data_IF_278535966964
#
_entry.id   IF_278535966964
#
_cell.length_a   1.000
_cell.length_b   1.000
_cell.length_c   1.000
_cell.angle_alpha   90.00
_cell.angle_beta   90.00
_cell.angle_gamma   90.00
#
_symmetry.space_group_name_H-M   'P 1'
#
loop_
_entity.id
_entity.type
_entity.pdbx_description
1 polymer ?
#
# COMPACT_ATOMS: atom_id res chain seq x y z
N UNK A 1 0.37 -3.87 22.44
CA UNK A 1 1.71 -3.64 23.22
C UNK A 1 2.03 -2.31 23.35
N UNK A 2 2.28 -1.38 22.73
CA UNK A 2 2.67 0.37 22.45
C UNK A 2 1.63 0.77 23.74
N UNK A 3 0.19 0.89 23.60
CA UNK A 3 -0.41 1.03 24.53
C UNK A 3 -0.20 0.74 26.40
N UNK A 4 0.41 -0.40 26.40
CA UNK A 4 0.21 -0.65 27.76
C UNK A 4 1.89 -0.47 28.41
N UNK A 5 2.61 0.35 27.16
CA UNK A 5 3.87 0.45 27.91
C UNK A 5 3.88 2.32 27.69
N UNK A 6 2.64 2.66 27.74
CA UNK A 6 2.21 4.22 27.58
C UNK A 6 2.38 5.49 26.33
N UNK A 7 2.35 4.39 25.70
CA UNK A 7 2.34 4.79 24.16
C UNK A 7 0.23 5.04 23.99
N UNK A 8 0.09 6.58 23.57
CA UNK A 8 -1.25 7.12 23.11
C UNK A 8 -1.46 7.27 21.65
N UNK A 9 -2.12 6.86 21.41
CA UNK A 9 -2.94 6.13 20.32
C UNK A 9 -4.26 6.93 20.33
N UNK A 10 -4.44 8.26 19.11
CA UNK A 10 -5.12 8.92 18.84
C UNK A 10 -5.56 9.04 17.18
N UNK A 11 -6.93 8.65 17.34
CA UNK A 11 -7.66 8.05 16.13
C UNK A 11 -8.59 9.17 15.37
N UNK A 12 -8.70 9.25 13.93
CA UNK A 12 -9.53 9.81 13.59
C UNK A 12 -9.52 11.49 13.24
N UNK A 13 -7.91 11.63 13.65
CA UNK A 13 -6.99 12.59 13.48
C UNK A 13 -6.39 13.29 11.82
N UNK A 14 -7.39 13.77 10.97
CA UNK A 14 -6.31 14.17 9.77
C UNK A 14 -5.48 14.81 9.77
N UNK A 15 -4.34 14.66 9.94
CA UNK A 15 -2.91 15.70 10.10
C UNK A 15 -2.90 16.39 8.61
N UNK A 16 -3.50 17.52 8.68
CA UNK A 16 -3.03 18.58 7.34
C UNK A 16 -1.88 19.04 7.25
N UNK A 17 -1.09 19.53 8.08
CA UNK A 17 0.28 19.96 8.43
C UNK A 17 1.23 20.28 9.33
N UNK A 18 2.62 19.84 9.35
CA UNK A 18 3.23 20.38 10.34
C UNK A 18 4.37 21.71 9.74
N UNK A 19 4.16 22.65 10.85
CA UNK A 19 4.48 23.94 10.71
C UNK A 19 5.75 23.77 11.21
N UNK A 20 6.79 24.44 10.76
CA UNK A 20 8.33 24.45 10.48
C UNK A 20 8.64 25.46 10.25
N UNK A 21 9.42 26.48 11.60
CA UNK A 21 9.73 28.25 11.49
C UNK A 21 11.13 27.36 11.32
N UNK A 22 11.97 28.81 10.63
CA UNK A 22 13.66 28.89 10.31
C UNK A 22 13.59 29.82 11.38
N UNK A 23 14.62 29.69 12.14
CA UNK A 23 15.45 30.34 12.70
C UNK A 23 16.73 30.42 12.90
N UNK A 24 17.56 31.60 11.93
CA UNK A 24 18.78 31.38 11.40
C UNK A 24 18.67 30.10 10.58
N UNK A 25 19.93 29.50 11.05
CA UNK A 25 20.06 28.41 10.26
C UNK A 25 19.52 26.68 10.86
N UNK A 26 18.76 27.37 12.02
CA UNK A 26 17.81 26.22 12.45
C UNK A 26 16.54 25.98 12.09
N UNK A 27 15.83 24.73 11.78
CA UNK A 27 14.01 24.67 11.61
C UNK A 27 13.77 23.75 12.46
N UNK A 28 12.80 24.29 13.45
CA UNK A 28 11.59 24.00 14.46
C UNK A 28 10.57 23.63 14.26
N UNK A 29 9.81 22.60 14.53
CA UNK A 29 8.39 22.34 14.35
C UNK A 29 7.98 22.85 15.36
N UNK A 30 7.23 23.54 15.34
CA UNK A 30 5.89 24.45 16.44
C UNK A 30 4.78 24.00 16.53
N UNK A 31 4.28 23.77 15.55
CA UNK A 31 2.37 23.13 15.40
C UNK A 31 1.96 21.67 14.86
N UNK A 32 1.23 21.35 15.06
CA UNK A 32 0.91 19.93 14.52
C UNK A 32 -0.67 20.70 13.99
N UNK A 33 -1.06 20.59 12.69
CA UNK A 33 -2.20 20.83 12.48
C UNK A 33 -2.97 19.75 11.72
N UNK A 34 -4.40 19.82 12.30
CA UNK A 34 -4.95 18.29 12.19
C UNK A 34 -6.72 18.82 12.27
N UNK A 35 -7.50 18.30 11.27
CA UNK A 35 -9.05 18.21 11.59
C UNK A 35 -9.46 16.88 12.32
N UNK A 36 -10.29 16.81 13.12
CA UNK A 36 -11.03 15.85 13.89
C UNK A 36 -12.63 16.47 13.68
N UNK A 37 -13.43 15.46 13.87
CA UNK A 37 -14.45 15.61 13.58
C UNK A 37 -14.92 16.85 12.75
N UNK A 38 -14.27 17.13 11.94
CA UNK A 38 -15.03 18.32 10.95
C UNK A 38 -13.95 19.43 10.91
N UNK A 39 -13.43 19.85 12.29
CA UNK A 39 -12.73 20.90 12.89
C UNK A 39 -11.67 20.99 12.98
N UNK A 40 -10.78 21.63 12.21
CA UNK A 40 -9.18 22.05 12.37
C UNK A 40 -9.00 22.80 13.85
N UNK A 41 -7.87 21.76 14.57
CA UNK A 41 -7.33 22.18 15.54
C UNK A 41 -5.72 21.83 14.96
N UNK A 42 -5.33 22.25 16.38
CA UNK A 42 -3.49 22.31 16.63
C UNK A 42 -3.09 21.91 18.09
N UNK A 43 -1.68 20.95 17.75
CA UNK A 43 -0.97 20.94 18.70
C UNK A 43 0.10 21.46 18.45
N UNK A 44 0.63 22.70 19.89
CA UNK A 44 1.61 23.57 20.08
C UNK A 44 2.83 22.39 20.21
N UNK A 45 3.86 23.12 20.25
CA UNK A 45 4.96 21.80 20.33
C UNK A 45 5.63 22.83 21.14
N UNK A 46 6.50 22.39 21.54
CA UNK A 46 7.80 23.08 21.97
C UNK A 46 9.51 22.72 21.58
N UNK A 47 10.53 23.15 21.89
CA UNK A 47 12.02 22.44 21.51
C UNK A 47 11.89 21.20 21.75
N UNK A 48 12.04 20.80 22.66
CA UNK A 48 12.24 19.37 23.33
C UNK A 48 10.89 18.69 22.83
N UNK A 49 10.11 19.01 21.83
CA UNK A 49 9.09 17.82 21.44
C UNK A 49 9.61 17.14 20.78
N UNK A 50 10.07 16.28 19.86
CA UNK A 50 10.14 15.59 18.95
C UNK A 50 9.07 14.70 17.69
N UNK A 51 9.23 15.07 16.85
CA UNK A 51 7.95 14.69 15.73
C UNK A 51 8.81 13.99 14.71
N UNK A 52 8.13 12.77 14.29
CA UNK A 52 8.63 11.93 13.22
C UNK A 52 7.53 11.81 12.53
N UNK A 53 7.53 12.05 11.12
CA UNK A 53 6.64 12.24 10.12
C UNK A 53 6.58 11.44 9.16
N UNK A 54 5.64 10.30 9.09
CA UNK A 54 5.56 9.56 7.95
C UNK A 54 4.96 10.10 6.68
N UNK A 55 6.09 11.02 5.60
CA UNK A 55 5.10 11.40 4.58
C UNK A 55 4.77 10.60 3.75
N UNK A 56 4.05 10.86 3.00
CA UNK A 56 3.33 9.65 2.05
C UNK A 56 2.63 8.24 1.91
N UNK A 57 2.02 7.86 1.28
CA UNK A 57 1.46 6.74 1.70
C UNK A 57 1.05 5.83 0.19
N UNK A 58 1.68 4.62 -0.26
CA UNK A 58 1.41 3.82 -0.93
C UNK A 58 -0.17 3.21 -1.04
N UNK A 59 -0.80 3.07 0.28
CA UNK A 59 -2.18 2.67 0.45
C UNK A 59 -3.19 3.75 0.29
N UNK A 60 -2.23 5.18 0.53
CA UNK A 60 -3.90 5.95 0.47
C UNK A 60 -4.42 6.12 -0.55
N UNK A 61 -6.10 6.41 0.22
CA UNK A 61 -7.46 6.28 -1.06
C UNK A 61 -7.69 5.22 -1.87
N UNK A 62 -6.78 4.18 -1.51
CA UNK A 62 -7.59 2.71 -1.83
C UNK A 62 -9.44 2.26 -1.66
N UNK A 63 -9.35 1.71 -2.93
CA UNK A 63 -10.88 1.71 -2.76
C UNK A 63 -10.97 -0.07 -3.28
N UNK A 64 -12.10 -0.43 -2.34
CA UNK A 64 -12.51 -1.98 -2.10
C UNK A 64 -13.32 -2.23 -2.80
N UNK A 65 -13.69 -3.25 -3.38
CA UNK A 65 -15.14 -4.01 -4.11
C UNK A 65 -15.26 -5.21 -3.18
N UNK A 66 -15.93 -5.90 -3.74
CA UNK A 66 -16.69 -7.27 -3.07
C UNK A 66 -16.39 -8.03 -4.48
N UNK A 67 -17.57 -9.57 -4.01
CA UNK A 67 -17.85 -10.61 -4.78
C UNK A 67 -18.72 -10.10 -5.41
N UNK A 68 -19.42 -8.71 -5.43
CA UNK A 68 -20.51 -8.38 -6.43
C UNK A 68 -20.53 -6.92 -6.97
N UNK A 69 -19.69 -6.04 -6.31
CA UNK A 69 -19.47 -4.94 -6.57
C UNK A 69 -17.94 -4.18 -7.00
N UNK A 70 -17.72 -3.88 -8.18
CA UNK A 70 -16.13 -3.11 -8.80
C UNK A 70 -15.95 -2.10 -7.66
N UNK A 71 -14.38 -2.35 -7.28
CA UNK A 71 -14.11 -0.65 -6.28
C UNK A 71 -14.97 0.22 -7.28
N UNK A 72 -15.28 1.52 -6.42
CA UNK A 72 -15.62 2.72 -6.62
C UNK A 72 -14.84 3.56 -6.92
N UNK A 73 -14.07 4.17 -8.08
CA UNK A 73 -12.92 4.58 -8.41
C UNK A 73 -12.86 6.42 -8.54
N UNK A 74 -14.41 6.65 -8.58
CA UNK A 74 -15.08 8.12 -8.95
C UNK A 74 -13.77 9.07 -7.90
N UNK A 75 -13.83 8.73 -6.82
CA UNK A 75 -13.25 9.47 -5.85
C UNK A 75 -11.65 9.93 -6.03
N UNK A 76 -11.17 8.65 -7.30
CA UNK A 76 -9.58 8.76 -7.05
C UNK A 76 -9.54 10.10 -8.43
N UNK A 77 -8.28 10.28 -7.65
CA UNK A 77 -7.42 11.39 -8.42
C UNK A 77 -5.93 11.52 -8.20
N UNK A 78 -5.10 12.30 -9.39
CA UNK A 78 -3.92 12.41 -9.47
C UNK A 78 -3.35 13.59 -8.26
N UNK A 79 -2.72 12.94 -7.34
CA UNK A 79 -1.97 14.06 -6.54
C UNK A 79 -2.74 14.16 -5.42
N UNK A 80 -3.90 13.30 -5.23
CA UNK A 80 -4.41 13.55 -4.00
C UNK A 80 -4.57 12.42 -2.94
N UNK A 81 -4.86 12.80 -1.59
CA UNK A 81 -4.67 11.91 -0.29
C UNK A 81 -4.28 12.37 0.50
N UNK A 82 -4.51 12.17 1.44
CA UNK A 82 -4.64 12.52 2.67
C UNK A 82 -2.96 12.82 3.43
N UNK A 83 -2.48 11.88 3.29
CA UNK A 83 -1.05 11.37 3.18
C UNK A 83 -0.06 12.31 2.36
N UNK A 84 -0.54 12.72 1.36
CA UNK A 84 -0.03 13.19 0.32
C UNK A 84 -0.25 14.69 0.31
N UNK A 85 -1.44 15.11 0.71
CA UNK A 85 -1.82 16.66 1.00
C UNK A 85 -1.16 17.19 2.35
N UNK A 86 -0.80 16.57 2.97
CA UNK A 86 0.26 17.11 4.54
C UNK A 86 1.22 16.78 3.65
N UNK A 87 2.09 16.06 3.24
CA UNK A 87 3.34 15.89 3.01
C UNK A 87 3.56 17.68 1.56
N UNK A 88 2.59 17.60 0.71
CA UNK A 88 2.46 18.99 0.09
C UNK A 88 2.62 20.12 0.79
N UNK A 89 1.41 20.33 1.83
CA UNK A 89 1.43 21.21 2.66
C UNK A 89 2.99 21.56 3.31
N UNK A 90 3.79 20.37 3.78
CA UNK A 90 5.06 20.74 4.59
C UNK A 90 6.05 21.73 3.57
N UNK A 91 6.38 20.37 2.46
CA UNK A 91 7.08 20.82 1.64
C UNK A 91 6.92 21.76 0.82
N UNK A 92 5.31 22.44 0.72
CA UNK A 92 5.44 24.22 -0.03
C UNK A 92 5.82 25.05 1.42
N UNK A 93 6.66 24.95 2.47
CA UNK A 93 7.37 25.74 3.21
C UNK A 93 8.69 25.88 3.05
N UNK A 94 9.34 24.90 2.89
CA UNK A 94 10.40 25.06 2.02
C UNK A 94 11.11 25.35 0.89
N UNK A 95 11.86 26.16 0.45
CA UNK A 95 12.55 26.32 -0.58
C UNK A 95 13.14 25.50 -1.27
N UNK A 96 13.26 25.23 -2.69
CA UNK A 96 14.30 24.08 -3.22
C UNK A 96 14.28 22.94 -3.14
N UNK A 97 13.25 22.49 -2.97
CA UNK A 97 12.76 20.95 -1.86
C UNK A 97 13.51 20.24 -0.81
N UNK A 98 13.69 21.41 -0.01
CA UNK A 98 14.49 20.70 0.73
C UNK A 98 13.50 20.06 2.13
N UNK A 99 11.84 19.75 1.81
CA UNK A 99 11.32 19.02 2.62
C UNK A 99 10.63 17.60 1.47
N UNK A 100 11.21 17.48 0.28
CA UNK A 100 11.16 16.72 -1.18
C UNK A 100 10.15 16.96 -2.22
N UNK A 101 9.60 16.10 -2.66
CA UNK A 101 8.77 17.05 -4.17
C UNK A 101 8.16 15.71 -3.73
N UNK A 102 6.77 15.39 -3.31
CA UNK A 102 5.54 14.50 -3.82
C UNK A 102 5.28 14.23 -4.67
N UNK A 103 4.84 15.41 -5.65
CA UNK A 103 4.17 15.12 -7.19
C UNK A 103 5.20 14.27 -7.84
N UNK A 104 6.24 14.31 -7.91
CA UNK A 104 7.03 13.18 -8.36
C UNK A 104 6.87 11.38 -8.15
N UNK A 105 5.93 11.21 -7.40
CA UNK A 105 5.44 10.10 -6.54
C UNK A 105 3.81 9.74 -6.92
N UNK A 106 3.37 10.82 -6.37
CA UNK A 106 1.67 10.72 -6.52
C UNK A 106 1.24 11.26 -8.05
N UNK A 107 1.69 11.58 -8.84
CA UNK A 107 1.06 12.87 -9.94
C UNK A 107 0.37 11.97 -11.14
N UNK A 108 0.74 10.79 -11.23
CA UNK A 108 0.19 9.68 -12.02
C UNK A 108 -0.44 8.87 -11.58
N UNK A 109 -1.23 8.36 -11.19
CA UNK A 109 -2.24 6.99 -10.90
C UNK A 109 -2.19 6.12 -11.67
N UNK A 110 -2.12 6.82 -13.56
CA UNK A 110 -1.90 5.37 -13.94
C UNK A 110 -1.01 4.76 -14.02
N UNK A 111 0.43 5.49 -13.71
CA UNK A 111 1.97 4.95 -13.78
C UNK A 111 2.32 4.46 -12.11
N UNK A 112 0.86 4.57 -11.51
CA UNK A 112 1.80 3.81 -10.06
C UNK A 112 0.41 3.24 -9.33
N UNK A 113 -0.53 2.86 -10.05
CA UNK A 113 -1.73 1.82 -9.60
C UNK A 113 -1.35 0.82 -9.49
N UNK A 114 -1.57 -0.67 -8.79
CA UNK A 114 -2.41 -1.74 -9.05
C UNK A 114 -3.31 -2.20 -8.50
N UNK A 115 -3.96 -3.60 -8.74
CA UNK A 115 -5.03 -3.42 -8.47
C UNK A 115 -4.99 -5.30 -7.43
N UNK A 116 -4.95 -5.28 -6.69
CA UNK A 116 -4.77 -6.68 -5.67
C UNK A 116 -6.52 -7.38 -5.60
N UNK A 117 -6.53 -8.73 -5.30
CA UNK A 117 -7.33 -9.39 -4.99
C UNK A 117 -7.26 -10.57 -4.12
N UNK A 118 -8.33 -10.71 -2.78
CA UNK A 118 -8.04 -11.85 -2.37
C UNK A 118 -9.39 -12.84 -2.24
N UNK A 119 -8.87 -14.29 -2.82
CA UNK A 119 -10.13 -15.26 -3.37
C UNK A 119 -10.06 -16.04 -1.80
N UNK A 120 -11.07 -16.25 -1.28
CA UNK A 120 -11.11 -17.24 -0.07
C UNK A 120 -12.25 -18.38 -1.14
N UNK A 121 -11.38 -19.80 -0.36
CA UNK A 121 -12.65 -20.79 -1.11
C UNK A 121 -12.05 -22.37 -0.68
N UNK A 122 -13.03 -23.06 -0.38
CA UNK A 122 -12.66 -24.61 0.72
C UNK A 122 -12.94 -25.53 -0.49
N UNK A 123 -13.13 -24.99 -2.05
CA UNK A 123 -13.93 -26.31 -2.74
C UNK A 123 -12.76 -27.10 -3.40
N UNK A 124 -13.19 -28.22 -3.19
CA UNK A 124 -12.05 -29.30 -3.55
C UNK A 124 -11.37 -28.77 -4.70
N UNK A 125 -12.15 -29.38 -6.17
CA UNK A 125 -12.12 -28.61 -7.24
C UNK A 125 -10.85 -28.13 -7.78
N UNK A 126 -11.27 -26.69 -6.86
CA UNK A 126 -10.16 -25.39 -7.29
C UNK A 126 -9.07 -25.87 -6.47
N UNK A 127 -9.24 -26.45 -5.33
CA UNK A 127 -7.78 -27.06 -4.46
C UNK A 127 -6.95 -27.98 -5.68
N UNK A 128 -7.58 -29.33 -6.32
CA UNK A 128 -6.91 -30.20 -7.05
C UNK A 128 -6.15 -29.28 -7.92
N UNK A 129 -6.79 -28.38 -8.40
CA UNK A 129 -6.23 -27.20 -10.07
C UNK A 129 -5.28 -26.65 -9.33
N UNK A 130 -5.10 -26.20 -8.13
CA UNK A 130 -3.74 -25.39 -7.49
C UNK A 130 -2.87 -26.39 -7.24
N UNK A 131 -2.66 -27.46 -6.47
CA UNK A 131 -2.28 -28.87 -6.74
C UNK A 131 -1.36 -29.21 -7.56
N UNK A 132 -2.33 -29.37 -8.89
CA UNK A 132 -1.51 -29.86 -10.51
C UNK A 132 -0.20 -28.44 -10.47
N UNK A 133 -0.76 -27.25 -10.34
CA UNK A 133 0.27 -26.58 -10.57
C UNK A 133 1.45 -26.55 -9.12
N UNK A 134 1.48 -26.29 -8.03
CA UNK A 134 2.12 -26.28 -6.91
C UNK A 134 2.62 -27.86 -6.38
N UNK A 135 1.99 -28.49 -6.77
CA UNK A 135 2.55 -29.78 -6.31
C UNK A 135 1.95 -30.00 -4.68
N UNK A 136 1.88 -29.18 -3.84
CA UNK A 136 1.27 -29.12 -2.71
C UNK A 136 0.01 -28.77 -2.26
N UNK A 137 -0.54 -29.58 -1.42
CA UNK A 137 -1.78 -28.82 -0.67
C UNK A 137 -1.46 -27.41 -0.14
N UNK A 138 -1.96 -26.83 -0.30
CA UNK A 138 -2.40 -25.56 0.62
C UNK A 138 -2.42 -25.71 1.78
N UNK A 139 -3.17 -26.69 2.14
CA UNK A 139 -4.07 -26.82 3.40
C UNK A 139 -2.68 -27.66 4.49
N UNK A 140 -1.38 -27.71 3.68
CA UNK A 140 -0.48 -28.46 4.79
C UNK A 140 0.16 -27.83 5.43
N UNK A 141 -0.30 -26.45 5.92
CA UNK A 141 0.85 -25.74 6.80
C UNK A 141 2.04 -25.35 6.28
N UNK A 142 2.06 -25.53 4.75
CA UNK A 142 3.58 -25.21 4.69
C UNK A 142 3.08 -24.28 3.10
N UNK A 143 4.33 -23.14 3.46
CA UNK A 143 4.00 -22.31 2.07
C UNK A 143 3.71 -22.84 0.41
N UNK A 144 2.44 -22.83 -0.14
CA UNK A 144 2.21 -23.12 -1.42
C UNK A 144 2.92 -23.26 -2.21
N UNK A 145 2.98 -22.19 -2.66
CA UNK A 145 3.87 -21.26 -4.06
C UNK A 145 5.04 -21.12 -3.86
N UNK A 146 5.58 -20.89 -2.95
CA UNK A 146 6.77 -20.41 -3.11
C UNK A 146 7.83 -19.16 -3.09
N UNK A 147 6.97 -18.79 -3.72
CA UNK A 147 6.54 -17.01 -4.20
C UNK A 147 5.88 -16.63 -5.14
N UNK A 148 5.85 -15.50 -5.91
CA UNK A 148 5.22 -15.06 -7.22
C UNK A 148 4.68 -15.86 -8.21
N UNK A 149 3.24 -16.72 -8.74
CA UNK A 149 3.35 -16.90 -9.63
C UNK A 149 3.02 -16.11 -10.78
N UNK A 150 3.47 -15.59 -11.88
CA UNK A 150 3.43 -14.63 -12.48
C UNK A 150 2.42 -15.66 -13.69
N UNK A 151 0.92 -15.11 -14.52
CA UNK A 151 0.92 -15.42 -15.60
C UNK A 151 1.12 -15.58 -17.34
N UNK A 152 2.24 -16.00 -17.64
CA UNK A 152 2.72 -15.95 -18.91
C UNK A 152 1.76 -15.29 -20.03
N UNK A 153 0.43 -15.67 -20.13
CA UNK A 153 -0.03 -15.65 -20.98
C UNK A 153 -0.95 -14.47 -20.97
N UNK A 154 -0.89 -13.88 -19.26
CA UNK A 154 -1.22 -12.85 -19.20
C UNK A 154 -0.41 -11.88 -19.14
N UNK A 155 0.39 -11.54 -19.55
CA UNK A 155 1.27 -10.41 -19.58
C UNK A 155 1.20 -9.03 -20.20
N UNK A 156 0.69 -9.67 -21.63
CA UNK A 156 0.39 -8.45 -22.48
C UNK A 156 -1.18 -7.43 -22.08
N UNK A 157 -2.05 -8.11 -21.46
CA UNK A 157 -3.36 -7.84 -20.51
C UNK A 157 -3.37 -7.52 -19.11
N UNK A 158 -3.86 -8.12 -18.09
CA UNK A 158 -4.16 -7.81 -16.86
C UNK A 158 -2.46 -7.78 -16.15
N UNK A 159 -1.77 -8.84 -16.90
CA UNK A 159 -0.09 -8.91 -16.05
C UNK A 159 -0.28 -9.17 -14.50
N UNK A 160 -1.49 -10.87 -15.05
CA UNK A 160 -1.89 -11.31 -13.14
C UNK A 160 -0.75 -12.17 -12.89
N UNK A 161 -0.48 -11.52 -11.76
CA UNK A 161 0.24 -12.58 -10.51
C UNK A 161 -0.31 -13.49 -9.18
N UNK A 162 -0.20 -14.65 -8.66
CA UNK A 162 -0.69 -14.78 -7.52
C UNK A 162 0.24 -15.67 -6.57
N UNK A 163 -0.24 -15.82 -5.88
CA UNK A 163 0.72 -16.50 -3.97
C UNK A 163 -0.10 -16.80 -3.04
N UNK A 164 -0.05 -18.11 -3.15
CA UNK A 164 -1.08 -18.78 -1.64
C UNK A 164 0.51 -19.21 -0.70
N UNK A 165 0.31 -18.18 0.62
CA UNK A 165 1.29 -18.47 1.78
C UNK A 165 1.28 -19.43 2.49
N UNK A 166 1.53 -19.54 4.00
CA UNK A 166 1.46 -20.07 4.66
C UNK A 166 -0.36 -20.24 4.85
N UNK A 167 -0.83 -21.47 5.45
CA UNK A 167 -2.69 -21.29 5.91
C UNK A 167 -2.21 -22.38 6.98
N UNK A 168 -3.61 -21.52 7.45
CA UNK A 168 -3.92 -20.73 7.89
C UNK A 168 -3.31 -18.94 8.01
N UNK A 169 -3.51 -18.31 7.50
CA UNK A 169 -2.95 -16.91 7.35
C UNK A 169 -3.54 -15.98 8.74
N UNK A 170 -4.62 -16.37 9.21
CA UNK A 170 -5.24 -15.80 10.53
C UNK A 170 -5.67 -17.05 11.58
N UNK A 171 -5.81 -16.64 12.69
CA UNK A 171 -5.86 -17.60 13.44
C UNK A 171 -7.45 -18.19 13.86
N UNK A 172 -8.25 -17.27 13.18
CA UNK A 172 -10.06 -17.43 13.15
C UNK A 172 -10.24 -17.96 11.64
N UNK A 173 -9.45 -18.15 10.53
CA UNK A 173 -10.08 -19.09 9.63
C UNK A 173 -10.00 -20.15 9.81
N UNK A 174 -11.07 -20.78 9.15
CA UNK A 174 -11.50 -22.07 8.34
C UNK A 174 -10.07 -22.89 8.53
N UNK A 175 -9.90 -24.02 9.25
CA UNK A 175 -8.78 -25.07 8.26
C UNK A 175 -8.70 -25.42 7.27
N UNK A 176 -9.85 -25.53 6.42
CA UNK A 176 -10.26 -26.06 5.25
C UNK A 176 -10.17 -24.89 3.97
N UNK A 177 -10.43 -23.75 4.41
CA UNK A 177 -10.18 -22.21 3.70
C UNK A 177 -9.17 -22.05 3.30
N UNK A 178 -8.87 -21.85 2.13
CA UNK A 178 -7.89 -20.98 1.59
C UNK A 178 -8.04 -19.94 0.57
N UNK A 179 -6.81 -19.12 1.23
CA UNK A 179 -6.89 -17.71 0.80
C UNK A 179 -6.16 -17.41 -0.34
N UNK A 180 -6.07 -16.94 -1.67
CA UNK A 180 -5.76 -16.86 -2.40
C UNK A 180 -5.21 -15.63 -3.08
N UNK A 181 -4.24 -14.69 -3.12
CA UNK A 181 -3.84 -13.18 -3.15
C UNK A 181 -3.78 -13.43 -4.54
N UNK A 182 -4.03 -12.36 -5.24
CA UNK A 182 -3.98 -11.76 -7.03
C UNK A 182 -3.57 -11.07 -6.74
N UNK A 183 -2.85 -10.42 -7.74
CA UNK A 183 -2.70 -9.28 -8.34
C UNK A 183 -2.65 -8.79 -9.98
N UNK A 184 -2.46 -7.35 -10.29
CA UNK A 184 -2.53 -7.37 -11.71
C UNK A 184 -1.96 -5.38 -11.77
N UNK A 185 -0.75 -5.48 -12.59
CA UNK A 185 0.03 -4.69 -12.75
C UNK A 185 -0.71 -3.50 -13.95
N UNK A 186 -1.56 -4.43 -14.75
CA UNK A 186 -2.15 -3.46 -16.42
C UNK A 186 -3.65 -3.33 -15.70
N UNK A 187 -3.92 -2.73 -14.98
CA UNK A 187 -5.45 -2.68 -14.68
C UNK A 187 -6.39 -2.02 -15.34
N UNK A 188 -6.07 -1.33 -16.05
CA UNK A 188 -6.89 -0.87 -17.31
C UNK A 188 -6.83 -1.54 -18.50
N UNK A 189 -5.96 -2.33 -18.66
CA UNK A 189 -6.27 -3.56 -19.86
C UNK A 189 -7.86 -4.55 -19.49
N UNK A 190 -7.85 -5.13 -20.79
CA UNK A 190 -8.18 -6.57 -20.64
C UNK A 190 -8.13 -7.16 -20.46
N UNK A 191 -8.20 -8.67 -19.27
CA UNK A 191 -8.27 -10.11 -19.13
C UNK A 191 -8.12 -11.04 -20.39
N UNK A 192 -7.68 -11.68 -20.36
CA UNK A 192 -7.21 -12.73 -21.41
C UNK A 192 -8.85 -13.55 -21.73
N UNK A 193 -9.88 -14.21 -20.45
CA UNK A 193 -10.94 -14.28 -20.39
C UNK A 193 -11.78 -13.43 -19.81
N UNK A 194 -11.51 -12.46 -18.95
CA UNK A 194 -12.91 -11.60 -18.92
C UNK A 194 -12.22 -10.46 -19.71
N UNK A 195 -12.92 -10.17 -20.96
CA UNK A 195 -13.04 -9.32 -22.08
C UNK A 195 -13.38 -7.74 -21.02
N UNK A 196 -12.81 -7.29 -20.18
CA UNK A 196 -13.08 -6.23 -19.33
C UNK A 196 -11.59 -5.64 -18.39
N UNK A 197 -11.66 -4.74 -18.00
CA UNK A 197 -10.43 -4.08 -17.51
C UNK A 197 -10.45 -4.65 -15.73
N UNK A 198 -9.54 -4.86 -15.09
CA UNK A 198 -9.70 -5.34 -13.94
C UNK A 198 -10.16 -4.70 -13.18
N UNK A 199 -9.69 -3.06 -13.09
CA UNK A 199 -10.09 -2.41 -12.35
C UNK A 199 -11.75 -2.05 -12.16
N UNK A 200 -12.38 -2.43 -13.02
CA UNK A 200 -14.32 -2.45 -13.45
C UNK A 200 -14.57 -3.39 -13.32
N UNK A 201 -13.88 -4.67 -12.56
CA UNK A 201 -14.77 -5.80 -12.42
C UNK A 201 -14.77 -5.99 -10.64
N UNK A 202 -15.84 -6.65 -11.20
CA UNK A 202 -16.32 -7.51 -9.37
C UNK A 202 -15.57 -8.49 -8.78
N UNK A 203 -15.46 -8.98 -7.80
CA UNK A 203 -14.50 -9.95 -7.38
C UNK A 203 -15.11 -10.92 -7.81
N UNK A 204 -16.43 -11.95 -8.31
CA UNK A 204 -16.64 -12.91 -8.92
C UNK A 204 -16.02 -12.50 -10.35
N UNK A 205 -16.09 -11.67 -11.15
CA UNK A 205 -15.20 -11.51 -12.34
C UNK A 205 -13.75 -11.97 -12.23
N UNK A 206 -13.25 -10.85 -11.10
CA UNK A 206 -11.88 -11.24 -10.97
C UNK A 206 -11.56 -12.83 -10.71
N UNK A 207 -12.52 -13.56 -9.87
CA UNK A 207 -12.45 -14.81 -9.61
C UNK A 207 -12.16 -15.50 -11.25
N UNK A 208 -13.33 -15.58 -11.93
CA UNK A 208 -13.58 -15.79 -13.67
C UNK A 208 -12.24 -15.97 -13.85
N UNK A 209 -11.49 -14.98 -14.11
CA UNK A 209 -10.33 -14.75 -15.20
C UNK A 209 -9.12 -15.75 -14.13
N UNK A 210 -9.08 -16.06 -13.14
CA UNK A 210 -8.00 -16.36 -12.37
C UNK A 210 -8.21 -18.35 -12.25
N UNK A 211 -9.39 -18.34 -12.12
CA UNK A 211 -10.11 -19.86 -12.71
C UNK A 211 -9.37 -20.20 -13.55
N UNK A 212 -9.57 -19.40 -15.20
CA UNK A 212 -9.31 -19.78 -16.44
C UNK A 212 -7.85 -20.06 -16.80
N UNK A 213 -6.68 -19.31 -15.26
CA UNK A 213 -5.74 -19.43 -15.96
C UNK A 213 -5.27 -20.59 -15.01
N UNK A 214 -5.63 -21.09 -14.05
CA UNK A 214 -5.38 -22.02 -12.58
C UNK A 214 -5.54 -23.66 -13.76
N UNK A 215 -6.53 -23.65 -15.33
CA UNK A 215 -6.77 -24.38 -15.86
C UNK A 215 -8.56 -25.05 -15.42
N UNK A 216 -8.93 -24.55 -14.43
CA UNK A 216 -10.78 -24.82 -14.75
C UNK A 216 -11.47 -25.09 -15.67
N UNK A 217 -11.83 -25.97 -16.92
CA UNK A 217 -12.58 -26.27 -17.65
C UNK A 217 -13.92 -24.80 -17.49
N UNK A 218 -13.79 -24.07 -19.34
CA UNK A 218 -14.47 -22.71 -19.36
C UNK A 218 -16.02 -23.00 -18.83
N UNK A 219 -16.47 -24.59 -19.07
CA UNK A 219 -17.91 -24.46 -18.61
C UNK A 219 -18.26 -24.64 -17.07
N UNK A 220 -17.40 -24.42 -16.15
CA UNK A 220 -17.21 -23.89 -14.83
C UNK A 220 -17.31 -23.37 -14.54
N UNK A 221 -16.15 -22.42 -14.98
CA UNK A 221 -15.63 -21.17 -14.13
C UNK A 221 -16.75 -20.72 -13.91
N UNK A 222 -17.72 -19.94 -14.40
CA UNK A 222 -19.18 -19.12 -13.92
C UNK A 222 -19.82 -19.83 -12.57
N UNK A 223 -20.05 -21.26 -12.46
CA UNK A 223 -20.52 -21.72 -11.09
C UNK A 223 -19.69 -21.73 -10.19
N UNK A 224 -18.55 -21.91 -10.14
CA UNK A 224 -16.94 -22.00 -9.67
C UNK A 224 -17.36 -20.68 -8.57
N UNK A 225 -17.10 -19.95 -9.81
CA UNK A 225 -17.09 -18.54 -9.02
C UNK A 225 -17.63 -17.73 -8.10
N UNK A 226 -18.51 -18.19 -8.40
CA UNK A 226 -20.21 -17.84 -8.27
C UNK A 226 -20.80 -18.51 -6.58
N UNK A 227 -20.65 -19.96 -6.47
CA UNK A 227 -21.36 -20.77 -5.26
C UNK A 227 -19.97 -21.53 -4.75
N UNK A 228 -18.25 -20.99 -5.21
CA UNK A 228 -17.86 -21.74 -4.36
C UNK A 228 -16.38 -20.90 -4.21
N UNK A 229 -16.56 -19.74 -4.31
CA UNK A 229 -15.70 -18.30 -4.26
C UNK A 229 -16.30 -17.24 -3.17
N UNK A 230 -15.21 -16.57 -2.31
CA UNK A 230 -15.87 -15.50 -2.31
C UNK A 230 -14.84 -14.36 -2.76
N UNK A 231 -14.89 -13.42 -3.29
CA UNK A 231 -13.85 -12.46 -3.34
C UNK A 231 -13.93 -11.27 -3.25
N UNK A 232 -12.76 -10.73 -2.31
CA UNK A 232 -12.99 -9.12 -1.88
C UNK A 232 -11.36 -8.05 -3.29
N UNK A 233 -11.84 -7.29 -3.55
CA UNK A 233 -10.92 -6.70 -4.51
C UNK A 233 -10.39 -5.07 -3.77
N UNK A 234 -9.37 -4.95 -4.08
CA UNK A 234 -8.86 -4.10 -4.10
C UNK A 234 -7.53 -3.45 -4.78
N UNK A 235 -7.99 -2.00 -4.77
CA UNK A 235 -7.53 -0.87 -5.97
C UNK A 235 -6.89 -0.25 -4.96
N UNK A 236 -5.13 0.13 -5.64
CA UNK A 236 -4.29 1.22 -4.54
C UNK A 236 -4.08 2.06 -5.92
N UNK A 237 -4.09 3.12 -5.42
CA UNK A 237 -3.79 4.31 -6.82
C UNK A 237 -2.25 4.37 -6.51
N UNK A 238 -1.84 4.14 -5.27
CA UNK A 238 -0.29 4.98 -5.37
C UNK A 238 0.58 3.91 -4.14
N UNK A 239 0.63 2.21 -5.10
CA UNK A 239 1.22 1.14 -4.50
C UNK A 239 2.44 0.76 -5.08
N UNK A 240 2.44 1.75 -6.12
CA UNK A 240 4.12 1.63 -6.86
C UNK A 240 4.32 2.86 -6.79
N UNK A 241 4.07 4.32 -6.10
CA UNK A 241 4.57 5.28 -5.96
C UNK A 241 6.05 5.47 -6.03
N UNK A 242 6.56 4.76 -4.67
CA UNK A 242 8.10 4.69 -4.04
C UNK A 242 9.25 3.71 -5.62
N UNK A 243 8.75 3.48 -6.58
CA UNK A 243 8.96 3.16 -7.66
C UNK A 243 9.27 4.02 -8.93
N UNK A 244 8.58 5.20 -8.50
CA UNK A 244 9.14 6.31 -9.85
C UNK A 244 10.10 6.68 -9.82
N UNK A 245 10.28 7.40 -11.21
CA UNK A 245 12.01 8.07 -11.34
C UNK A 245 11.30 9.29 -10.51
N UNK A 246 12.50 9.34 -9.86
CA UNK A 246 12.91 10.68 -9.29
C UNK A 246 14.60 11.20 -9.29
N UNK A 247 14.71 12.40 -8.68
CA UNK A 247 15.92 13.06 -8.40
C UNK A 247 15.88 13.10 -6.95
N UNK A 248 17.65 12.69 -6.38
CA UNK A 248 17.82 12.74 -5.04
C UNK A 248 16.90 13.56 -4.34
N UNK A 249 16.88 15.10 -4.75
CA UNK A 249 16.09 15.92 -3.74
C UNK A 249 14.53 15.19 -3.70
N UNK A 250 14.19 14.72 -4.65
CA UNK A 250 12.70 14.38 -4.25
C UNK A 250 12.00 13.53 -2.92
N UNK A 251 13.29 13.07 -2.63
CA UNK A 251 12.56 12.72 -0.94
C UNK A 251 13.81 13.28 -0.21
N UNK A 252 13.12 13.90 1.07
CA UNK A 252 13.72 14.65 2.24
C UNK A 252 14.44 13.65 2.83
N UNK A 253 15.84 14.26 3.24
CA UNK A 253 16.47 13.59 4.33
C UNK A 253 15.87 13.29 5.45
N UNK A 254 16.12 12.16 6.24
CA UNK A 254 16.04 11.52 7.37
C UNK A 254 15.68 12.75 8.48
N UNK A 255 16.76 13.25 8.76
CA UNK A 255 16.90 14.77 9.16
C UNK A 255 17.64 15.55 8.77
N UNK A 256 16.38 16.82 7.83
CA UNK A 256 17.10 17.75 6.92
C UNK A 256 17.95 18.78 7.83
N UNK A 257 18.94 18.98 6.79
CA UNK A 257 19.78 20.23 7.29
C UNK A 257 19.08 21.32 8.16
N UNK A 258 19.57 21.44 9.74
CA UNK A 258 19.17 22.58 10.30
C UNK A 258 18.17 21.64 11.30
N UNK A 259 16.95 20.86 11.28
CA UNK A 259 16.00 20.27 11.90
C UNK A 259 16.76 19.85 13.09
N UNK A 260 15.47 20.55 14.13
CA UNK A 260 16.40 20.46 15.57
C UNK A 260 15.34 19.39 16.32
N UNK A 261 14.23 19.49 15.81
CA UNK A 261 12.94 18.31 16.74
C UNK A 261 12.08 17.48 15.65
N UNK A 262 12.58 17.61 14.78
CA UNK A 262 11.64 16.78 13.35
C UNK A 262 12.64 16.20 12.60
N UNK A 263 11.94 14.82 12.43
CA UNK A 263 12.48 13.91 10.98
C UNK A 263 11.46 13.48 10.22
N UNK A 264 11.76 13.05 8.81
CA UNK A 264 11.23 12.51 7.70
C UNK A 264 11.30 11.18 8.42
N UNK A 265 10.45 9.78 8.22
CA UNK A 265 10.53 8.70 8.36
C UNK A 265 9.85 7.89 7.33
N UNK A 266 9.99 6.55 6.75
CA UNK A 266 9.42 5.38 6.40
C UNK A 266 9.82 5.60 4.37
N UNK A 267 9.11 5.15 3.81
CA UNK A 267 9.40 4.72 1.90
C UNK A 267 9.67 6.12 1.72
N UNK A 268 9.60 7.04 1.94
CA UNK A 268 9.68 8.67 1.42
C UNK A 268 10.41 9.29 1.97
N UNK A 269 11.26 9.39 3.03
CA UNK A 269 12.64 9.79 3.66
C UNK A 269 13.67 9.19 2.80
N UNK A 270 14.76 10.30 2.44
CA UNK A 270 16.08 9.79 1.81
C UNK A 270 17.43 8.88 2.63
N UNK A 271 17.37 7.83 2.69
CA UNK A 271 18.27 7.07 3.29
C UNK A 271 20.03 6.35 2.38
N UNK A 272 20.50 6.58 2.36
CA UNK A 272 21.28 6.10 1.78
C UNK A 272 21.80 4.28 1.54
N UNK A 273 21.74 3.79 0.91
CA UNK A 273 22.54 2.09 0.80
C UNK A 273 21.66 1.39 1.07
N UNK A 274 20.51 1.73 1.27
CA UNK A 274 19.40 0.96 1.73
C UNK A 274 18.22 0.78 -0.19
N UNK A 275 17.65 -0.73 -0.04
CA UNK A 275 16.50 -0.49 -0.74
C UNK A 275 15.13 0.18 -0.39
N UNK A 276 14.33 0.60 -0.90
CA UNK A 276 12.88 0.93 -1.27
C UNK A 276 12.15 0.04 -0.80
N UNK A 277 10.64 0.39 -0.10
CA UNK A 277 9.66 -0.70 -0.18
C UNK A 277 9.79 -1.90 0.82
N UNK A 278 10.70 -2.54 1.31
CA UNK A 278 11.42 -2.97 2.23
C UNK A 278 11.07 -2.42 3.92
N UNK A 279 10.76 -3.32 4.61
CA UNK A 279 10.62 -2.90 6.34
C UNK A 279 11.76 -2.38 6.88
N UNK A 280 12.80 -3.12 6.51
CA UNK A 280 13.74 -2.41 7.07
C UNK A 280 14.29 -1.15 6.80
N UNK A 281 14.01 -0.66 5.33
CA UNK A 281 13.96 0.60 4.99
C UNK A 281 13.19 1.40 6.11
N UNK A 282 12.30 1.17 6.25
CA UNK A 282 11.21 2.18 7.54
C UNK A 282 12.07 1.94 8.56
N UNK A 283 12.57 0.73 9.23
CA UNK A 283 12.75 0.87 10.59
C UNK A 283 14.64 1.14 10.71
N UNK A 284 15.35 1.26 9.35
CA UNK A 284 16.58 2.21 9.09
C UNK A 284 15.97 3.90 9.03
N UNK A 285 14.99 4.64 8.65
CA UNK A 285 14.82 5.66 8.61
C UNK A 285 14.21 6.14 10.53
N UNK A 286 13.67 5.07 10.92
CA UNK A 286 13.51 5.59 12.17
C UNK A 286 13.88 5.12 13.18
N UNK A 287 15.45 4.62 12.92
CA UNK A 287 16.97 4.04 13.61
C UNK A 287 17.48 5.39 14.02
N UNK A 288 17.61 5.90 12.52
CA UNK A 288 18.60 7.08 12.06
C UNK A 288 18.13 8.49 12.87
N UNK A 289 16.38 8.96 12.51
CA UNK A 289 15.91 10.01 13.06
C UNK A 289 16.25 9.77 14.52
N UNK A 290 15.69 8.77 14.93
CA UNK A 290 16.06 9.14 16.51
C UNK A 290 18.14 8.95 17.01
N UNK A 291 18.91 8.25 16.43
CA UNK A 291 20.14 8.43 16.44
C UNK A 291 20.75 10.48 16.25
N UNK A 292 20.47 10.64 14.93
CA UNK A 292 20.83 11.64 15.14
C UNK A 292 19.73 13.43 15.59
N UNK A 293 18.77 12.94 15.82
CA UNK A 293 18.15 14.12 16.67
C UNK A 293 18.28 13.96 18.30
N UNK A 294 18.79 12.76 18.60
CA UNK A 294 19.35 12.41 20.10
C UNK A 294 20.68 12.78 20.32
N UNK A 295 21.35 12.98 19.39
CA UNK A 295 23.02 12.52 19.10
C UNK A 295 23.74 11.39 20.01
N UNK A 296 22.96 10.38 19.63
CA UNK A 296 23.41 8.94 19.82
C UNK A 296 23.98 8.28 19.39
#
# INVERSE_FOLDING_TARGET
>A
YLESHGVRIEYGMDVRNVIIETEGDKKIARQIVYVKEGKEQTIDLIEDDLVFITNGCCTDTSCYGDQTHAPDLSGVKNGCGESWDMWKAIAAQAEHGEYGNPDAFCSDVEATNWMSATVATSNEEIIQHIMNICKRDPRSGKVTTGGIVTVKDSTDNWYLSWTINRQPQFRSQDKNMVLVWLYSLNTNKEGNYMKKAMRDCTGEEVCREWLYHIGVPTEKIDALAHDACNTTTCFMPYINAFFQPRKESDRPKVVPDGAVNFAFIGQFAETPRDTIFTTEYSMRTGMESVYTLLDI
#
